data_IF_869214700455
#
_entry.id   IF_869214700455
#
_cell.length_a   1.000
_cell.length_b   1.000
_cell.length_c   1.000
_cell.angle_alpha   90.00
_cell.angle_beta   90.00
_cell.angle_gamma   90.00
#
_symmetry.space_group_name_H-M   'P 1'
#
loop_
_entity.id
_entity.type
_entity.pdbx_description
1 polymer ?
#
# COMPACT_ATOMS: atom_id res chain seq x y z
N UNK A 1 -16.44 7.45 -2.93
CA UNK A 1 -14.98 7.65 -2.53
C UNK A 1 -14.39 8.73 -2.93
N UNK A 2 -13.45 9.24 -2.76
CA UNK A 2 -13.10 10.73 -3.04
C UNK A 2 -11.47 9.77 -3.88
N UNK A 3 -11.28 9.89 -4.71
CA UNK A 3 -9.76 9.59 -5.78
C UNK A 3 -8.64 10.65 -5.91
N UNK A 4 -7.61 10.42 -5.58
CA UNK A 4 -6.94 11.24 -5.80
C UNK A 4 -5.93 11.26 -6.84
N UNK A 5 -5.70 11.38 -7.74
CA UNK A 5 -4.38 11.15 -9.13
C UNK A 5 -3.47 12.25 -8.71
N UNK A 6 -2.28 11.77 -9.07
CA UNK A 6 -1.27 12.18 -9.73
C UNK A 6 -0.06 11.52 -10.61
N UNK A 7 0.90 12.04 -11.13
CA UNK A 7 1.93 11.71 -12.19
C UNK A 7 2.91 11.96 -11.48
N UNK A 8 3.74 10.81 -11.89
CA UNK A 8 5.15 10.28 -11.19
C UNK A 8 6.17 11.09 -12.73
N UNK A 9 6.67 12.14 -12.25
CA UNK A 9 8.12 12.57 -13.23
C UNK A 9 8.98 11.91 -13.91
N UNK A 10 9.17 10.95 -13.37
CA UNK A 10 9.93 9.91 -14.11
C UNK A 10 9.28 8.65 -14.41
N UNK A 11 8.63 8.14 -13.50
CA UNK A 11 7.35 7.07 -14.04
C UNK A 11 8.38 5.93 -12.74
N UNK A 12 7.36 4.80 -12.74
CA UNK A 12 7.85 3.71 -12.29
C UNK A 12 8.10 2.29 -13.26
N UNK A 13 9.58 1.92 -13.10
CA UNK A 13 9.93 1.11 -14.20
C UNK A 13 9.12 -0.31 -13.45
N UNK A 14 8.80 -0.85 -14.72
CA UNK A 14 8.21 -2.52 -14.14
C UNK A 14 8.36 -3.33 -15.56
N UNK A 15 8.36 -4.66 -15.13
CA UNK A 15 8.17 -5.83 -16.12
C UNK A 15 6.76 -6.36 -16.42
N UNK A 16 6.41 -5.94 -17.77
CA UNK A 16 5.43 -7.10 -18.07
C UNK A 16 5.30 -7.86 -18.73
N UNK A 17 4.24 -8.87 -19.08
CA UNK A 17 4.19 -10.13 -19.55
C UNK A 17 4.85 -9.86 -20.68
N UNK A 18 6.08 -10.91 -20.58
CA UNK A 18 6.86 -11.25 -21.78
C UNK A 18 8.31 -10.17 -21.98
N UNK A 19 9.05 -9.91 -20.90
CA UNK A 19 9.96 -8.79 -20.78
C UNK A 19 9.96 -7.74 -21.65
N UNK A 20 8.91 -7.47 -21.80
CA UNK A 20 8.35 -5.84 -22.40
C UNK A 20 8.73 -5.04 -20.82
N UNK A 21 9.47 -3.85 -20.95
CA UNK A 21 9.52 -2.77 -19.93
C UNK A 21 8.13 -2.12 -19.79
N UNK A 22 7.70 -1.71 -18.92
CA UNK A 22 6.50 -0.96 -18.78
C UNK A 22 6.78 0.22 -17.50
N UNK A 23 6.68 1.52 -18.14
CA UNK A 23 6.75 2.98 -17.36
C UNK A 23 5.70 3.25 -16.90
N UNK A 24 5.06 2.99 -15.73
CA UNK A 24 3.62 3.67 -14.92
C UNK A 24 4.10 5.09 -14.50
N UNK A 25 3.21 6.00 -14.79
CA UNK A 25 3.37 7.04 -14.57
C UNK A 25 1.79 7.57 -14.04
N UNK A 26 0.93 6.85 -14.07
CA UNK A 26 -0.21 7.43 -13.24
C UNK A 26 -0.35 7.17 -11.82
N UNK A 27 -0.55 7.72 -10.86
CA UNK A 27 -0.72 7.00 -9.65
C UNK A 27 -2.23 7.36 -8.95
N UNK A 28 -2.96 6.83 -8.16
CA UNK A 28 -4.36 6.93 -7.77
C UNK A 28 -4.33 6.30 -6.27
N UNK A 29 -4.73 7.53 -5.76
CA UNK A 29 -4.96 7.62 -4.18
C UNK A 29 -6.56 7.50 -3.29
N UNK A 30 -6.77 6.21 -2.98
CA UNK A 30 -7.98 6.08 -2.15
C UNK A 30 -8.10 6.53 -0.99
N UNK A 31 -9.54 6.97 -0.20
CA UNK A 31 -9.46 7.24 1.17
C UNK A 31 -8.94 6.07 1.37
N UNK A 32 -8.40 6.17 2.62
CA UNK A 32 -8.13 5.31 3.71
C UNK A 32 -10.15 5.29 5.17
N UNK A 33 -10.18 4.07 5.04
CA UNK A 33 -11.43 3.84 6.24
C UNK A 33 -11.21 2.90 7.48
N UNK A 34 -11.69 2.96 8.20
CA UNK A 34 -11.59 2.48 9.64
C UNK A 34 -10.79 0.92 10.16
N UNK A 35 -10.91 0.12 8.99
CA UNK A 35 -10.18 -1.07 9.21
C UNK A 35 -9.08 -1.28 8.36
N UNK A 36 -8.48 0.36 7.47
CA UNK A 36 -7.37 0.36 7.16
C UNK A 36 -6.37 0.59 8.31
N UNK A 37 -6.85 1.46 9.02
CA UNK A 37 -6.27 1.96 10.11
C UNK A 37 -6.01 0.58 11.31
N UNK A 38 -7.18 0.16 11.30
CA UNK A 38 -6.94 -1.29 12.73
C UNK A 38 -5.95 -2.45 11.59
N UNK A 39 -6.15 -2.59 10.45
CA UNK A 39 -5.42 -3.58 10.25
C UNK A 39 -3.87 -3.00 9.83
N UNK A 40 -3.54 -1.82 9.32
CA UNK A 40 -2.07 -0.92 9.68
C UNK A 40 -1.43 -1.80 10.96
N UNK A 41 -2.36 -0.75 12.34
CA UNK A 41 -2.26 -1.23 13.36
C UNK A 41 -1.39 -2.66 14.07
N UNK A 42 -2.17 -3.05 13.87
CA UNK A 42 -2.07 -4.79 13.98
C UNK A 42 -0.84 -5.22 13.32
N UNK A 43 -0.50 -4.90 11.90
CA UNK A 43 0.66 -5.61 11.24
C UNK A 43 1.97 -4.88 11.65
N UNK A 44 1.70 -3.79 12.14
CA UNK A 44 2.96 -2.74 12.99
C UNK A 44 3.24 -3.26 14.62
N UNK A 45 2.06 -3.90 14.91
CA UNK A 45 2.43 -4.45 16.27
C UNK A 45 3.28 -5.91 16.19
N UNK A 46 4.41 -5.85 17.05
CA UNK A 46 5.32 -6.45 17.50
C UNK A 46 5.07 -7.25 18.57
N UNK A 47 5.91 -8.28 19.11
CA UNK A 47 6.24 -8.60 20.30
C UNK A 47 7.39 -9.16 20.68
N UNK A 48 8.13 -8.06 21.75
CA UNK A 48 9.84 -8.13 21.42
C UNK A 48 9.98 -8.65 23.24
N UNK A 49 10.93 -8.54 23.19
CA UNK A 49 11.90 -9.01 24.55
C UNK A 49 12.39 -7.65 25.41
N UNK A 50 12.01 -7.10 26.14
CA UNK A 50 13.05 -6.33 27.35
C UNK A 50 13.99 -7.44 27.36
N UNK A 51 15.23 -6.03 28.06
CA UNK A 51 16.68 -6.72 28.55
C UNK A 51 16.47 -7.21 30.00
N UNK A 52 15.32 -7.31 30.44
CA UNK A 52 15.37 -7.97 31.90
C UNK A 52 14.19 -9.67 31.19
N UNK A 53 14.29 -9.64 29.78
CA UNK A 53 13.70 -11.07 30.03
C UNK A 53 12.01 -11.31 29.66
N UNK A 54 11.15 -9.63 29.75
CA UNK A 54 9.90 -9.86 30.09
C UNK A 54 9.37 -9.53 28.40
N UNK A 55 8.41 -10.50 27.89
CA UNK A 55 7.77 -9.75 26.88
C UNK A 55 7.02 -8.93 26.76
N UNK A 56 7.65 -8.01 25.65
CA UNK A 56 6.59 -6.99 25.20
C UNK A 56 5.98 -6.65 23.99
N UNK A 57 4.63 -5.98 24.17
CA UNK A 57 4.56 -5.66 23.13
C UNK A 57 4.96 -4.05 22.91
N UNK A 58 5.53 -3.66 21.86
CA UNK A 58 5.36 -2.61 21.36
C UNK A 58 4.80 -2.08 19.63
N UNK A 59 4.41 -0.99 19.24
CA UNK A 59 3.58 -0.70 17.44
C UNK A 59 5.05 -0.08 16.90
N UNK A 60 5.21 -0.73 15.82
CA UNK A 60 6.21 0.52 15.22
C UNK A 60 5.78 1.75 14.35
N UNK A 61 5.90 3.11 14.91
CA UNK A 61 5.31 4.01 13.92
C UNK A 61 5.45 4.07 12.74
N UNK A 62 7.11 3.88 12.24
CA UNK A 62 7.32 3.49 10.61
C UNK A 62 6.91 2.88 9.89
N UNK A 63 6.35 1.25 10.62
CA UNK A 63 5.84 0.79 9.92
C UNK A 63 3.90 0.48 9.63
N UNK A 64 3.65 1.55 10.72
CA UNK A 64 2.39 1.62 10.88
C UNK A 64 1.88 2.58 9.23
N UNK A 65 2.57 3.47 9.38
CA UNK A 65 2.94 4.70 8.30
C UNK A 65 3.07 4.11 7.11
N UNK A 66 4.22 3.25 6.71
CA UNK A 66 4.26 2.34 5.70
C UNK A 66 3.06 1.44 5.16
N UNK A 67 2.34 1.33 6.06
CA UNK A 67 0.82 0.40 6.08
C UNK A 67 -0.02 1.07 5.53
N UNK A 68 -0.05 2.63 6.02
CA UNK A 68 -0.87 3.34 5.61
C UNK A 68 -0.75 3.79 4.31
N UNK A 69 0.32 4.02 4.02
CA UNK A 69 0.59 4.55 2.92
C UNK A 69 0.48 3.60 1.05
N UNK A 70 1.05 2.46 1.60
CA UNK A 70 0.65 1.56 1.24
C UNK A 70 -1.05 0.82 0.46
N UNK A 71 -1.84 0.83 2.00
CA UNK A 71 -3.00 0.89 1.28
C UNK A 71 -3.54 1.66 0.86
N UNK A 72 -3.31 2.89 1.01
CA UNK A 72 -4.01 4.30 0.22
C UNK A 72 -3.65 4.36 -1.47
N UNK A 73 -2.48 3.67 -1.73
CA UNK A 73 -2.43 3.51 -3.20
C UNK A 73 -3.12 2.23 -3.50
N UNK A 74 -4.38 2.98 -4.52
CA UNK A 74 -5.37 2.25 -5.25
C UNK A 74 -4.64 1.58 -6.45
N UNK A 75 -4.15 2.19 -7.37
CA UNK A 75 -3.18 1.65 -8.66
C UNK A 75 -1.74 3.00 -9.08
N UNK A 76 -1.10 2.19 -9.51
CA UNK A 76 -0.11 2.81 -10.27
C UNK A 76 0.15 2.25 -11.65
N UNK A 77 -0.08 3.17 -12.23
CA UNK A 77 -0.13 2.75 -13.92
C UNK A 77 -1.22 2.63 -14.13
N UNK A 78 -1.76 2.13 -15.81
CA UNK A 78 -3.41 1.58 -16.00
C UNK A 78 -4.07 1.05 -15.09
N UNK A 79 -4.90 1.82 -14.88
CA UNK A 79 -6.12 1.08 -14.10
C UNK A 79 -6.74 -0.27 -15.34
N UNK A 80 -6.68 -1.35 -15.04
CA UNK A 80 -6.43 -2.35 -16.21
C UNK A 80 -8.53 -2.24 -15.78
N UNK A 81 -9.27 -1.62 -16.64
CA UNK A 81 -10.58 -1.72 -16.79
C UNK A 81 -10.89 -2.65 -17.42
N UNK A 82 -10.33 -4.23 -17.14
CA UNK A 82 -11.10 -5.36 -17.33
C UNK A 82 -12.56 -5.39 -17.06
N UNK A 83 -13.28 -4.82 -18.23
CA UNK A 83 -14.42 -5.57 -18.34
C UNK A 83 -14.18 -7.38 -18.80
N UNK A 84 -13.29 -7.88 -18.02
CA UNK A 84 -12.73 -9.24 -17.76
C UNK A 84 -12.74 -9.42 -16.30
N UNK A 85 -13.24 -8.73 -14.98
CA UNK A 85 -13.42 -9.21 -13.80
C UNK A 85 -15.03 -9.14 -13.32
N UNK A 86 -16.43 -9.72 -13.89
CA UNK A 86 -17.34 -9.10 -13.19
C UNK A 86 -17.43 -8.93 -12.01
N UNK A 87 -18.19 -8.19 -11.18
CA UNK A 87 -18.28 -7.65 -9.85
C UNK A 87 -17.13 -7.56 -8.95
N UNK A 88 -16.87 -6.03 -8.69
CA UNK A 88 -16.73 -5.57 -7.07
C UNK A 88 -14.99 -5.28 -7.07
#
# INVERSE_FOLDING_TARGET
MALITFQLEHGLKAMGSGDEPLLYREVGLRELNTCDLLDAQQEAEKIGFAANGKAVSYVSDVQYGLSLLRRQIEYIGEVVSGLGGLLR
#
